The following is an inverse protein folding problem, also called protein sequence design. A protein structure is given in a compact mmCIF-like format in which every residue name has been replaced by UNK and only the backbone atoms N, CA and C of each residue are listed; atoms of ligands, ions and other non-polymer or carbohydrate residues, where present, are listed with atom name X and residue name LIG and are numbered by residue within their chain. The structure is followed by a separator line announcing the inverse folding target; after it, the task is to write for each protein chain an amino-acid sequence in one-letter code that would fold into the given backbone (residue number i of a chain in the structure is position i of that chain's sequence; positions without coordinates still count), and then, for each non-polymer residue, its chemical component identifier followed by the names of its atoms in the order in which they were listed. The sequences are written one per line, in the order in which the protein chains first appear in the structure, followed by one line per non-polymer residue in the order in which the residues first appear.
data_IF_693663646191
#
_entry.id   IF_693663646191
#
_cell.length_a   1.000
_cell.length_b   1.000
_cell.length_c   1.000
_cell.angle_alpha   90.00
_cell.angle_beta   90.00
_cell.angle_gamma   90.00
#
_symmetry.space_group_name_H-M   'P 1'
#
loop_
_entity.id
_entity.type
_entity.pdbx_description
1 polymer ?
#
# COMPACT_ATOMS: atom_id res chain seq x y z
N UNK A 1 26.33 13.88 -34.11
CA UNK A 1 25.89 13.18 -33.03
C UNK A 1 25.96 14.03 -31.49
N UNK A 2 24.28 13.67 -31.23
CA UNK A 2 24.26 14.78 -30.42
C UNK A 2 23.45 13.26 -29.49
N UNK A 3 24.10 12.66 -28.40
CA UNK A 3 23.27 11.73 -27.61
C UNK A 3 22.69 12.60 -25.98
N UNK A 4 20.63 12.49 -26.59
CA UNK A 4 20.37 12.62 -25.60
C UNK A 4 20.41 11.96 -24.44
N UNK A 5 20.46 12.57 -22.99
CA UNK A 5 20.14 12.11 -21.88
C UNK A 5 18.61 11.99 -21.84
N UNK A 6 18.45 10.57 -21.37
CA UNK A 6 17.11 10.59 -20.81
C UNK A 6 16.85 10.13 -19.58
N UNK A 7 16.52 11.83 -18.98
CA UNK A 7 16.45 11.35 -17.13
C UNK A 7 15.20 10.40 -17.07
N UNK A 8 15.52 9.48 -16.85
CA UNK A 8 15.12 8.12 -16.13
C UNK A 8 14.31 8.85 -14.39
N UNK A 9 13.62 9.38 -14.57
CA UNK A 9 13.37 9.78 -13.43
C UNK A 9 13.17 8.71 -12.30
N UNK A 10 13.76 8.51 -11.35
CA UNK A 10 13.55 7.37 -10.00
C UNK A 10 12.04 7.91 -9.90
N UNK A 11 11.13 6.89 -9.82
CA UNK A 11 9.63 6.71 -9.31
C UNK A 11 10.07 6.54 -7.62
N UNK A 12 9.34 6.96 -7.03
CA UNK A 12 9.30 7.07 -5.59
C UNK A 12 8.20 5.66 -5.45
N UNK A 13 8.49 4.58 -4.42
CA UNK A 13 8.03 3.78 -4.45
C UNK A 13 5.83 3.81 -4.21
N UNK A 14 6.40 5.50 -3.92
CA UNK A 14 4.76 5.76 -3.79
C UNK A 14 4.01 5.57 -5.15
N UNK A 15 4.63 6.24 -6.22
CA UNK A 15 4.35 6.41 -7.35
C UNK A 15 4.44 5.12 -8.18
N UNK A 16 4.48 4.00 -7.50
CA UNK A 16 4.76 2.75 -8.35
C UNK A 16 3.51 1.53 -7.89
N UNK A 17 3.05 1.77 -6.59
CA UNK A 17 2.15 1.09 -5.37
C UNK A 17 0.46 0.97 -5.98
N UNK A 18 0.11 0.51 -6.18
CA UNK A 18 -1.64 0.73 -6.09
C UNK A 18 -1.87 1.21 -4.77
N UNK A 19 -2.63 2.40 -5.08
CA UNK A 19 -3.39 3.07 -3.29
C UNK A 19 -4.59 1.84 -2.73
N UNK A 20 -3.69 1.93 -1.30
CA UNK A 20 -4.62 0.92 -0.33
C UNK A 20 -6.16 1.65 -0.43
N UNK A 21 -6.96 0.78 -0.88
CA UNK A 21 -8.41 0.89 -0.25
C UNK A 21 -8.92 1.96 0.91
N UNK A 22 -9.71 2.55 0.60
CA UNK A 22 -10.20 3.49 1.92
C UNK A 22 -9.16 4.22 2.88
N UNK A 23 -9.01 5.52 2.01
CA UNK A 23 -8.18 6.66 2.76
C UNK A 23 -8.20 6.29 4.45
N UNK A 24 -7.06 6.76 4.76
CA UNK A 24 -6.37 6.60 6.17
C UNK A 24 -5.28 7.09 6.63
N UNK A 25 -4.94 7.95 7.46
CA UNK A 25 -3.46 8.01 8.46
C UNK A 25 -3.43 7.28 9.97
N UNK A 26 -1.54 7.15 10.09
CA UNK A 26 -1.86 6.61 11.35
C UNK A 26 -2.30 5.22 11.71
N UNK A 27 -2.01 4.61 10.48
CA UNK A 27 -2.18 3.19 10.86
C UNK A 27 -0.61 2.36 10.59
N UNK A 28 -0.35 1.26 11.53
CA UNK A 28 0.52 0.61 11.44
C UNK A 28 0.83 -0.44 10.30
N UNK A 29 1.91 -0.53 10.65
CA UNK A 29 2.14 -2.04 9.12
C UNK A 29 3.24 -3.00 9.47
N UNK A 30 3.38 -3.81 9.18
CA UNK A 30 4.08 -5.08 9.19
C UNK A 30 4.01 -6.34 8.22
N UNK A 31 5.83 -6.20 7.63
CA UNK A 31 5.64 -7.18 6.69
C UNK A 31 5.84 -8.90 7.00
N UNK A 32 5.11 -9.86 6.51
CA UNK A 32 5.09 -10.97 6.43
C UNK A 32 4.51 -11.64 5.28
N UNK A 33 5.68 -12.98 5.11
CA UNK A 33 5.63 -14.18 3.90
C UNK A 33 5.83 -13.35 3.06
N UNK A 34 6.31 -11.95 2.67
CA UNK A 34 6.10 -11.53 1.27
C UNK A 34 5.02 -10.51 1.39
N UNK A 35 4.34 -10.49 2.37
CA UNK A 35 3.15 -9.52 2.23
C UNK A 35 3.26 -8.18 3.12
N UNK A 36 2.51 -7.00 2.59
CA UNK A 36 2.48 -6.04 3.71
C UNK A 36 1.19 -6.24 4.34
N UNK A 37 1.19 -5.99 5.62
CA UNK A 37 -0.13 -5.63 6.69
C UNK A 37 -0.24 -4.53 7.09
N UNK A 38 -1.76 -3.73 6.63
CA UNK A 38 -2.12 -2.54 6.69
C UNK A 38 -2.94 -2.95 7.72
N UNK A 39 -2.59 -2.08 9.41
CA UNK A 39 -3.71 -1.94 10.30
C UNK A 39 -4.41 -0.75 11.28
N UNK A 40 -5.91 -0.74 11.39
CA UNK A 40 -6.11 0.50 11.89
C UNK A 40 -5.82 2.05 11.27
N UNK A 41 -6.06 2.96 11.81
CA UNK A 41 -5.83 4.19 10.89
C UNK A 41 -6.72 4.92 11.12
N UNK A 42 -6.93 6.09 10.91
CA UNK A 42 -8.00 6.86 10.96
C UNK A 42 -8.42 7.35 9.48
N UNK A 43 -9.64 7.21 9.21
CA UNK A 43 -10.16 7.85 7.71
C UNK A 43 -11.12 8.95 8.19
N UNK A 44 -11.60 9.88 6.96
CA UNK A 44 -12.95 10.99 7.35
C UNK A 44 -13.38 10.59 8.07
N UNK A 45 -14.20 11.37 8.74
CA UNK A 45 -15.22 11.42 9.57
C UNK A 45 -14.97 10.41 10.75
N UNK A 46 -13.99 10.93 11.90
CA UNK A 46 -13.51 9.98 12.75
C UNK A 46 -13.68 8.50 12.91
N UNK A 47 -13.70 7.92 11.86
CA UNK A 47 -13.56 6.36 11.51
C UNK A 47 -12.60 5.38 11.41
N UNK A 48 -12.56 4.62 12.60
CA UNK A 48 -11.21 3.56 12.39
C UNK A 48 -11.65 2.82 11.88
N UNK A 49 -10.27 2.21 11.26
CA UNK A 49 -10.15 0.90 10.33
C UNK A 49 -10.25 -0.27 10.75
N UNK A 50 -11.18 -1.03 10.20
CA UNK A 50 -11.79 -2.13 11.50
C UNK A 50 -11.04 -2.91 10.27
N UNK A 51 -10.88 -3.20 9.33
CA UNK A 51 -10.54 -4.41 7.91
C UNK A 51 -9.00 -4.12 8.08
N UNK A 52 -8.20 -5.35 8.55
CA UNK A 52 -6.78 -5.33 8.05
C UNK A 52 -6.73 -5.76 6.95
N UNK A 53 -5.89 -4.87 6.00
CA UNK A 53 -5.20 -4.97 4.27
C UNK A 53 -4.30 -5.38 4.62
N UNK A 54 -4.24 -6.39 3.39
CA UNK A 54 -3.10 -6.79 2.81
C UNK A 54 -2.91 -6.80 1.60
N UNK A 55 -1.44 -6.09 1.09
CA UNK A 55 -1.23 -5.91 0.14
C UNK A 55 -0.22 -7.49 -0.61
N UNK A 56 -0.21 -7.47 -1.68
CA UNK A 56 0.73 -9.13 -1.93
C UNK A 56 1.81 -8.22 -3.44
N UNK A 57 2.80 -8.24 -2.92
CA UNK A 57 3.86 -7.64 -3.38
C UNK A 57 3.86 -8.31 -5.24
N UNK A 58 3.83 -9.48 -4.79
CA UNK A 58 3.80 -10.50 -6.73
C UNK A 58 3.03 -9.64 -7.55
N UNK A 59 1.45 -9.94 -6.63
CA UNK A 59 0.57 -9.77 -7.54
C UNK A 59 0.12 -7.69 -7.80
N UNK A 60 1.18 -7.18 -7.17
CA UNK A 60 0.69 -5.64 -6.95
C UNK A 60 -1.04 -5.21 -6.79
N UNK A 61 -1.32 -5.76 -5.72
CA UNK A 61 -2.50 -5.99 -4.91
C UNK A 61 -2.61 -5.96 -3.95
N UNK A 62 -4.16 -4.88 -3.32
CA UNK A 62 -4.51 -4.90 -2.33
C UNK A 62 -5.85 -6.25 -2.20
N UNK A 63 -5.95 -6.49 -1.35
CA UNK A 63 -7.01 -7.25 -0.16
C UNK A 63 -7.40 -7.22 0.68
N UNK A 64 -8.99 -7.81 1.74
CA UNK A 64 -8.87 -7.51 2.92
C UNK A 64 -8.62 -8.77 3.44
N UNK A 65 -8.51 -8.93 4.95
CA UNK A 65 -7.82 -10.36 5.43
C UNK A 65 -9.15 -10.42 6.07
N UNK A 66 -9.13 -11.86 5.53
CA UNK A 66 -10.36 -12.85 6.24
C UNK A 66 -10.35 -13.17 7.22
N UNK A 67 -10.84 -13.28 8.21
CA UNK A 67 -10.63 -14.24 9.24
C UNK A 67 -10.78 -15.68 9.22
N UNK A 68 -9.94 -16.61 8.91
CA UNK A 68 -10.81 -17.56 9.21
C UNK A 68 -11.50 -17.73 10.50
N UNK A 69 -13.03 -18.90 9.70
CA UNK A 69 -13.41 -19.01 11.17
C UNK A 69 -12.88 -20.42 11.61
#
# INVERSE_FOLDING_TARGET
PAAGLLWVGARTAADALIPAPGARAGNAAAVLGGRIYAVGGEGPGAGYGRKVLVYDVAEDRWSGLRRRR
#
